data_IF_264881355636
#
_entry.id   IF_264881355636
#
_cell.length_a   1.000
_cell.length_b   1.000
_cell.length_c   1.000
_cell.angle_alpha   90.00
_cell.angle_beta   90.00
_cell.angle_gamma   90.00
#
_symmetry.space_group_name_H-M   'P 1'
#
loop_
_entity.id
_entity.type
_entity.pdbx_description
1 polymer ?
#
# COMPACT_ATOMS: atom_id res chain seq x y z
N UNK A 1 11.44 4.92 15.60
CA UNK A 1 11.53 4.63 14.15
C UNK A 1 12.42 5.56 13.30
N UNK A 2 13.36 5.16 12.88
CA UNK A 2 14.52 5.86 12.72
C UNK A 2 14.49 6.28 11.20
N UNK A 3 13.76 6.71 10.51
CA UNK A 3 13.50 6.45 8.86
C UNK A 3 12.67 7.99 9.38
N UNK A 4 13.65 9.01 8.10
CA UNK A 4 12.53 10.45 8.19
C UNK A 4 11.39 10.25 7.46
N UNK A 5 10.87 11.12 7.98
CA UNK A 5 9.17 11.58 7.14
C UNK A 5 9.50 11.63 5.63
N UNK A 6 10.55 12.08 4.25
CA UNK A 6 10.43 11.81 3.69
C UNK A 6 10.62 10.38 2.84
N UNK A 7 11.90 10.11 3.75
CA UNK A 7 12.04 8.55 3.37
C UNK A 7 10.23 7.66 3.32
N UNK A 8 9.85 7.49 4.52
CA UNK A 8 8.47 7.15 4.93
C UNK A 8 7.73 7.17 3.62
N UNK A 9 7.54 8.67 3.30
CA UNK A 9 6.44 8.90 2.36
C UNK A 9 7.09 8.58 0.80
N UNK A 10 8.61 8.15 0.75
CA UNK A 10 8.80 7.80 -0.49
C UNK A 10 8.02 6.44 -0.31
N UNK A 11 8.50 5.52 1.20
CA UNK A 11 8.78 3.58 1.08
C UNK A 11 6.87 3.34 0.78
N UNK A 12 5.76 4.45 1.59
CA UNK A 12 4.46 4.77 1.76
C UNK A 12 3.84 4.87 0.04
N UNK A 13 4.36 5.50 -0.73
CA UNK A 13 4.09 5.35 -2.17
C UNK A 13 4.51 4.40 -3.16
N UNK A 14 5.65 4.30 -2.69
CA UNK A 14 6.29 2.80 -3.71
C UNK A 14 5.44 1.55 -3.03
N UNK A 15 5.33 1.17 -2.10
CA UNK A 15 4.74 -0.08 -1.68
C UNK A 15 3.24 0.11 -2.46
N UNK A 16 2.35 1.22 -2.18
CA UNK A 16 0.73 1.62 -2.90
C UNK A 16 1.23 1.53 -3.97
N UNK A 17 1.47 1.79 -4.96
CA UNK A 17 1.95 1.59 -6.45
C UNK A 17 2.18 0.17 -6.53
N UNK A 18 3.06 -0.81 -6.14
CA UNK A 18 3.33 -1.85 -6.41
C UNK A 18 1.42 -2.47 -6.17
N UNK A 19 1.16 -2.19 -4.86
CA UNK A 19 0.10 -3.28 -4.87
C UNK A 19 -1.48 -2.74 -6.10
N UNK A 20 -1.50 -1.58 -6.65
CA UNK A 20 -2.21 -1.20 -7.11
C UNK A 20 -1.80 -1.97 -8.57
N UNK A 21 -0.26 -2.35 -8.85
CA UNK A 21 0.15 -2.59 -9.89
C UNK A 21 -0.42 -4.24 -10.10
N UNK A 22 -0.18 -4.81 -8.96
CA UNK A 22 -0.53 -6.32 -8.94
C UNK A 22 -2.26 -6.81 -8.82
N UNK A 23 -2.84 -5.59 -8.59
CA UNK A 23 -4.32 -5.89 -8.66
C UNK A 23 -4.94 -5.54 -10.14
N UNK A 24 -4.27 -4.75 -11.07
CA UNK A 24 -4.35 -4.04 -12.20
C UNK A 24 -3.74 -5.50 -13.15
N UNK A 25 -2.48 -5.86 -13.02
CA UNK A 25 -1.51 -6.70 -13.84
C UNK A 25 -2.10 -8.27 -13.55
N UNK A 26 -2.05 -8.49 -12.25
CA UNK A 26 -1.95 -10.41 -12.02
C UNK A 26 -3.84 -10.49 -12.08
N UNK A 27 -4.12 -9.56 -11.21
CA UNK A 27 -5.60 -10.15 -10.78
C UNK A 27 -6.91 -9.31 -12.01
N UNK A 28 -6.07 -8.76 -13.18
CA UNK A 28 -7.45 -7.94 -13.79
C UNK A 28 -7.83 -6.99 -13.40
N UNK A 29 -8.27 -6.28 -12.17
CA UNK A 29 -9.02 -5.26 -11.64
C UNK A 29 -9.12 -4.05 -12.56
N UNK A 30 -9.82 -2.81 -13.18
CA UNK A 30 -9.71 -2.21 -13.77
C UNK A 30 -8.69 -0.94 -13.00
N UNK A 31 -7.98 0.04 -13.13
CA UNK A 31 -6.85 0.60 -12.61
C UNK A 31 -7.87 1.44 -11.51
N UNK A 32 -9.01 2.18 -11.90
CA UNK A 32 -9.77 3.05 -11.25
C UNK A 32 -10.49 2.09 -9.85
N UNK A 33 -11.06 1.13 -9.80
CA UNK A 33 -11.30 0.20 -9.17
C UNK A 33 -9.64 -0.56 -7.80
N UNK A 34 -8.80 -0.93 -8.57
CA UNK A 34 -7.63 -0.64 -8.06
C UNK A 34 -7.59 0.07 -6.97
N UNK A 35 -7.34 1.21 -7.71
CA UNK A 35 -6.85 2.29 -6.52
C UNK A 35 -7.86 2.91 -5.70
N UNK A 36 -9.58 2.53 -5.60
CA UNK A 36 -9.93 2.45 -4.77
C UNK A 36 -10.10 1.93 -3.67
N UNK A 37 -10.10 0.39 -4.15
CA UNK A 37 -10.07 -0.74 -3.06
C UNK A 37 -8.66 -0.21 -2.29
N UNK A 38 -7.16 0.25 -2.70
CA UNK A 38 -6.81 0.22 -1.95
C UNK A 38 -7.06 1.49 -1.08
N UNK A 39 -6.97 2.53 -1.53
CA UNK A 39 -7.16 3.40 -0.61
C UNK A 39 -8.38 3.74 0.07
N UNK A 40 -9.43 3.04 -0.55
CA UNK A 40 -10.32 3.07 0.54
C UNK A 40 -10.33 2.22 2.05
N UNK A 41 -9.03 1.79 2.26
CA UNK A 41 -9.12 0.20 2.89
C UNK A 41 -8.68 0.74 4.22
N UNK A 42 -9.28 0.18 5.54
CA UNK A 42 -8.26 0.60 6.57
C UNK A 42 -6.86 0.27 6.79
N UNK A 43 -6.72 -0.80 5.83
CA UNK A 43 -5.28 -0.72 5.83
C UNK A 43 -4.20 0.01 5.47
N UNK A 44 -5.02 0.91 4.61
CA UNK A 44 -4.39 1.71 3.83
C UNK A 44 -3.85 3.18 4.42
N UNK A 45 -5.40 3.21 5.69
CA UNK A 45 -5.18 3.95 7.05
C UNK A 45 -4.02 3.99 8.09
N UNK A 46 -3.99 2.60 8.33
CA UNK A 46 -2.56 2.32 9.09
C UNK A 46 -1.27 2.40 8.37
N UNK A 47 -1.61 2.21 6.68
CA UNK A 47 0.11 2.35 6.30
C UNK A 47 0.61 3.26 6.06
N UNK A 48 -0.40 4.51 6.62
CA UNK A 48 -0.33 6.15 6.92
C UNK A 48 0.30 6.41 8.02
N UNK A 49 0.99 5.30 9.03
CA UNK A 49 0.57 5.90 10.49
C UNK A 49 2.40 5.36 10.45
N UNK A 50 3.83 5.22 10.38
CA UNK A 50 4.93 5.15 10.23
C UNK A 50 4.94 4.16 11.39
N UNK A 51 4.54 4.57 12.84
CA UNK A 51 4.76 3.59 13.68
C UNK A 51 3.78 2.01 13.58
N UNK A 52 2.96 1.91 12.77
CA UNK A 52 3.05 0.39 12.62
C UNK A 52 4.13 -0.56 11.90
N UNK A 53 4.60 0.01 11.02
CA UNK A 53 5.71 -0.40 10.08
C UNK A 53 5.40 -0.85 9.18
N UNK A 54 4.23 -1.13 8.73
CA UNK A 54 3.22 -1.79 7.51
C UNK A 54 4.10 -1.17 5.98
N UNK A 55 4.61 -0.10 6.24
CA UNK A 55 5.41 0.24 5.39
C UNK A 55 6.75 -0.03 4.53
N UNK A 56 7.53 -0.67 6.01
CA UNK A 56 8.02 -1.86 5.05
C UNK A 56 7.76 -3.20 4.71
N UNK A 57 6.87 -3.45 4.52
CA UNK A 57 6.15 -4.52 4.46
C UNK A 57 5.80 -4.93 2.71
N UNK A 58 6.04 -6.36 2.36
CA UNK A 58 5.92 -6.42 0.95
C UNK A 58 4.81 -5.87 0.28
N UNK A 59 4.17 -5.60 -0.88
CA UNK A 59 3.24 -5.40 -1.63
C UNK A 59 2.06 -6.73 -1.47
N UNK A 60 2.44 -7.89 -1.64
CA UNK A 60 1.92 -8.62 -1.56
C UNK A 60 1.53 -9.29 -0.01
N UNK A 61 2.22 -9.35 0.49
CA UNK A 61 2.16 -8.91 2.43
C UNK A 61 0.50 -8.39 2.41
N UNK A 62 1.09 -6.89 2.39
CA UNK A 62 0.04 -5.89 2.64
C UNK A 62 -1.60 -6.56 2.03
N UNK A 63 -1.46 -6.88 0.53
CA UNK A 63 -2.83 -7.02 -0.47
C UNK A 63 -3.39 -8.59 0.77
N UNK A 64 -2.36 -9.23 1.39
CA UNK A 64 -2.97 -10.63 1.94
C UNK A 64 -4.02 -10.19 2.73
N UNK A 65 -3.68 -8.74 3.68
CA UNK A 65 -4.85 -8.04 4.42
C UNK A 65 -5.63 -7.45 4.00
N UNK A 66 -5.25 -7.04 2.79
CA UNK A 66 -6.94 -6.21 2.24
C UNK A 66 -8.16 -6.86 1.94
N UNK A 67 -8.78 -5.88 2.46
CA UNK A 67 -10.26 -6.58 2.79
C UNK A 67 -11.37 -5.51 1.96
#
# INVERSE_FOLDING_TARGET
>A
MNVSEKDFLYMKEQVTAKMIAILTEEQGLPLELAIDKVYSSELFQKLGNAETGLFFQSPRYLLSHLQ
#
